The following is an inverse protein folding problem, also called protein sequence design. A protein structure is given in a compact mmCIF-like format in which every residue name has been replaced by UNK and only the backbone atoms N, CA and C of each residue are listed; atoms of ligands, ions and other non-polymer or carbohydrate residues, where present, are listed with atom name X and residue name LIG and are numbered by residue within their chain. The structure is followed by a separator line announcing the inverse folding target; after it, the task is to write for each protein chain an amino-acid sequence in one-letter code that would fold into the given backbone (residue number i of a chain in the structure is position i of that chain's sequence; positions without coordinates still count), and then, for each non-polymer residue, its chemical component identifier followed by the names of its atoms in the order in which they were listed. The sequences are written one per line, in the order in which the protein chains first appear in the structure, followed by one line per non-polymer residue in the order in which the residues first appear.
data_IF_630624607442
#
_entry.id   IF_630624607442
#
_cell.length_a   1.000
_cell.length_b   1.000
_cell.length_c   1.000
_cell.angle_alpha   90.00
_cell.angle_beta   90.00
_cell.angle_gamma   90.00
#
_symmetry.space_group_name_H-M   'P 1'
#
loop_
_entity.id
_entity.type
_entity.pdbx_description
1 polymer ?
#
# COMPACT_ATOMS: atom_id res chain seq x y z
N UNK A 1 -8.18 -10.44 17.33
CA UNK A 1 -7.54 -10.08 15.93
C UNK A 1 -7.34 -8.76 16.05
N UNK A 2 -8.56 -8.08 16.83
CA UNK A 2 -8.56 -6.20 16.50
C UNK A 2 -7.84 -5.66 17.10
N UNK A 3 -7.22 -6.42 18.65
CA UNK A 3 -6.14 -5.90 19.49
C UNK A 3 -4.67 -5.98 18.78
N UNK A 4 -4.53 -6.98 17.91
CA UNK A 4 -3.35 -7.25 17.34
C UNK A 4 -3.10 -6.65 16.02
N UNK A 5 -4.08 -6.18 15.04
CA UNK A 5 -4.17 -4.91 14.08
C UNK A 5 -3.66 -3.76 14.87
N UNK A 6 -4.53 -3.16 15.94
CA UNK A 6 -4.29 -2.02 16.87
C UNK A 6 -3.03 -1.77 16.83
N UNK A 7 -2.33 -3.00 17.75
CA UNK A 7 -1.11 -3.00 17.81
C UNK A 7 0.21 -2.64 16.34
N UNK A 8 -0.16 -3.61 15.29
CA UNK A 8 0.49 -3.27 13.91
C UNK A 8 0.39 -1.92 13.54
N UNK A 9 -0.80 -1.73 13.65
CA UNK A 9 -1.16 -0.12 12.92
C UNK A 9 -0.33 1.02 14.06
N UNK A 10 -0.59 1.45 15.18
CA UNK A 10 0.35 1.73 16.40
C UNK A 10 1.89 1.40 15.83
N UNK A 11 2.01 0.59 15.64
CA UNK A 11 4.08 0.41 15.19
C UNK A 11 4.06 1.14 13.78
N UNK A 12 2.89 1.14 12.70
CA UNK A 12 3.08 1.98 11.66
C UNK A 12 3.16 3.34 11.80
N UNK A 13 2.48 3.70 12.65
CA UNK A 13 1.84 4.64 12.19
C UNK A 13 3.24 5.47 13.27
N UNK A 14 4.00 4.94 14.34
CA UNK A 14 5.12 5.36 14.73
C UNK A 14 6.48 5.55 13.83
N UNK A 15 6.41 4.40 12.94
CA UNK A 15 7.69 4.10 11.56
C UNK A 15 7.45 5.38 10.60
N UNK A 16 6.31 5.44 10.53
CA UNK A 16 5.81 6.80 9.69
C UNK A 16 6.20 7.83 10.10
N UNK A 17 6.05 8.16 11.62
CA UNK A 17 6.28 9.77 11.98
C UNK A 17 7.75 10.10 11.74
N UNK A 18 8.60 8.32 12.49
CA UNK A 18 10.06 8.87 12.99
C UNK A 18 10.45 8.93 11.31
N UNK A 19 10.21 8.29 10.34
CA UNK A 19 10.60 8.23 8.94
C UNK A 19 10.54 10.08 8.66
N UNK A 20 9.50 10.28 8.74
CA UNK A 20 8.86 11.93 8.47
C UNK A 20 10.11 12.72 8.79
N UNK A 21 9.86 12.51 10.29
CA UNK A 21 10.99 13.42 11.00
C UNK A 21 12.44 13.39 10.42
N UNK A 22 13.05 12.42 10.00
CA UNK A 22 14.57 11.76 9.45
C UNK A 22 14.23 13.22 8.46
N UNK A 23 13.01 12.53 7.57
CA UNK A 23 13.37 12.93 5.63
C UNK A 23 13.32 14.87 5.96
N UNK A 24 12.60 15.08 7.18
CA UNK A 24 12.29 17.08 7.25
C UNK A 24 13.54 17.28 8.05
N UNK A 25 14.43 16.76 8.67
CA UNK A 25 16.05 16.82 8.95
C UNK A 25 16.73 17.30 7.54
N UNK A 26 16.67 15.67 6.75
CA UNK A 26 17.40 15.79 5.82
C UNK A 26 17.19 16.50 4.59
N UNK A 27 16.14 16.98 4.80
CA UNK A 27 15.51 18.08 3.48
C UNK A 27 16.01 19.67 4.10
N UNK A 28 16.08 20.19 5.37
CA UNK A 28 16.38 21.23 6.12
C UNK A 28 17.97 21.46 6.00
N UNK A 29 19.15 20.27 6.35
CA UNK A 29 20.06 20.03 6.15
C UNK A 29 20.58 20.41 4.42
N UNK A 30 19.92 19.74 3.54
CA UNK A 30 20.22 20.03 2.07
C UNK A 30 19.76 21.71 1.84
N UNK A 31 18.70 22.21 2.44
CA UNK A 31 18.44 23.41 2.04
C UNK A 31 19.52 24.44 2.78
N UNK A 32 20.01 24.25 3.56
CA UNK A 32 20.82 24.64 4.62
C UNK A 32 22.11 25.08 3.76
N UNK A 33 22.74 23.80 3.10
CA UNK A 33 23.63 23.70 2.67
C UNK A 33 23.68 24.40 0.49
N UNK A 34 22.38 24.22 0.25
CA UNK A 34 21.97 25.25 -0.79
C UNK A 34 22.40 26.34 -0.47
N UNK A 35 22.00 27.35 0.34
CA UNK A 35 21.75 28.48 0.56
C UNK A 35 23.65 28.82 1.03
N UNK A 36 24.61 27.99 1.55
CA UNK A 36 25.33 28.50 1.40
C UNK A 36 26.46 27.93 0.39
N UNK A 37 25.92 27.43 -0.34
CA UNK A 37 27.05 27.40 -2.11
C UNK A 37 26.33 28.75 -2.69
N UNK A 38 25.04 29.28 -2.40
CA UNK A 38 24.41 30.26 -3.57
C UNK A 38 24.93 31.10 -2.91
N UNK A 39 25.36 31.82 -1.69
CA UNK A 39 26.01 32.77 -1.18
C UNK A 39 27.55 32.85 -1.36
N UNK A 40 28.52 31.39 -1.41
CA UNK A 40 29.68 31.31 -2.38
C UNK A 40 29.29 31.85 -3.08
N UNK A 41 28.72 31.60 -4.70
CA UNK A 41 28.77 31.61 -5.96
C UNK A 41 28.58 33.45 -6.28
N UNK A 42 27.80 33.65 -5.53
CA UNK A 42 27.70 35.20 -5.47
C UNK A 42 28.82 36.16 -4.99
N UNK A 43 29.92 36.10 -4.10
CA UNK A 43 31.18 36.31 -3.40
C UNK A 43 31.71 35.81 -4.43
N UNK A 44 32.12 34.67 -5.44
CA UNK A 44 32.72 34.55 -6.16
C UNK A 44 32.40 35.85 -7.38
N UNK A 45 31.26 35.71 -7.98
CA UNK A 45 30.65 36.47 -8.91
C UNK A 45 30.87 38.14 -8.43
N UNK A 46 31.42 38.58 -7.16
CA UNK A 46 31.14 39.56 -7.23
C UNK A 46 32.73 39.94 -7.38
N UNK A 47 33.79 39.00 -6.70
CA UNK A 47 35.50 38.95 -6.85
C UNK A 47 35.56 38.79 -8.62
N UNK A 48 35.10 38.27 -9.07
CA UNK A 48 35.17 38.34 -10.74
C UNK A 48 34.88 39.74 -11.14
N UNK A 49 34.53 40.88 -10.70
CA UNK A 49 33.43 41.89 -11.27
C UNK A 49 34.84 43.18 -10.51
N UNK A 50 35.76 42.24 -9.98
CA UNK A 50 36.97 43.71 -9.55
C UNK A 50 37.86 43.95 -10.69
N UNK A 51 38.65 45.09 -10.51
CA UNK A 51 40.03 45.40 -11.00
C UNK A 51 40.87 44.56 -11.12
N UNK A 52 41.63 44.08 -12.06
CA UNK A 52 42.27 42.60 -12.34
C UNK A 52 43.42 42.63 -11.19
N UNK A 53 44.32 44.00 -10.40
CA UNK A 53 45.14 43.60 -9.44
C UNK A 53 44.61 43.09 -8.13
N UNK A 54 43.26 43.33 -7.78
CA UNK A 54 42.43 42.62 -6.87
C UNK A 54 42.42 41.07 -7.23
N UNK A 55 41.65 40.65 -8.37
CA UNK A 55 41.56 39.06 -8.66
C UNK A 55 43.07 38.70 -8.83
N UNK A 56 43.93 38.80 -8.76
CA UNK A 56 45.50 37.90 -9.20
C UNK A 56 45.70 37.72 -7.37
N UNK A 57 45.33 38.59 -6.56
CA UNK A 57 45.40 38.01 -5.19
C UNK A 57 44.92 36.92 -4.86
N UNK A 58 43.87 36.91 -5.15
CA UNK A 58 42.61 35.70 -4.95
C UNK A 58 42.76 34.67 -5.04
N UNK A 59 43.49 34.62 -6.09
CA UNK A 59 43.89 33.26 -7.50
C UNK A 59 44.73 32.63 -6.53
N UNK A 60 45.88 32.93 -6.02
CA UNK A 60 46.70 32.16 -5.26
C UNK A 60 46.02 31.33 -4.29
N UNK A 61 44.71 31.61 -3.33
CA UNK A 61 44.21 31.07 -2.60
C UNK A 61 43.32 30.08 -2.82
N UNK A 62 42.93 29.86 -4.18
CA UNK A 62 42.37 28.95 -4.50
C UNK A 62 42.47 27.81 -5.56
N UNK A 63 44.27 28.08 -5.44
CA UNK A 63 44.74 26.62 -5.91
C UNK A 63 43.81 25.44 -5.87
N UNK A 64 44.23 24.52 -6.88
CA UNK A 64 43.64 23.04 -6.51
C UNK A 64 44.24 21.97 -5.55
N UNK A 65 43.62 21.37 -4.45
CA UNK A 65 45.19 20.72 -3.57
C UNK A 65 44.61 21.12 -2.14
N UNK A 66 44.46 22.59 -1.80
CA UNK A 66 44.23 23.04 -0.33
C UNK A 66 43.52 24.02 0.17
N UNK A 67 42.19 23.06 0.01
CA UNK A 67 41.22 23.84 0.25
C UNK A 67 40.90 24.03 1.87
N UNK A 68 41.85 24.59 2.68
CA UNK A 68 41.88 25.11 4.26
C UNK A 68 41.15 26.26 4.44
N UNK A 69 40.31 26.24 3.21
CA UNK A 69 39.04 28.01 3.46
C UNK A 69 38.16 27.51 4.29
N UNK A 70 37.95 27.69 5.60
CA UNK A 70 36.83 27.46 6.35
C UNK A 70 35.18 27.41 6.20
N UNK A 71 34.90 27.78 4.91
CA UNK A 71 33.57 27.19 4.67
C UNK A 71 33.82 25.96 4.00
N UNK A 72 34.68 25.06 3.19
CA UNK A 72 34.73 23.96 2.64
C UNK A 72 34.87 23.06 3.79
N UNK A 73 34.93 23.17 5.22
CA UNK A 73 34.54 22.43 6.17
C UNK A 73 33.21 22.77 6.66
N UNK A 74 32.84 23.85 6.39
CA UNK A 74 31.11 24.45 6.73
C UNK A 74 30.22 23.77 5.80
N UNK A 75 31.01 23.22 4.31
CA UNK A 75 29.90 22.61 3.48
C UNK A 75 30.04 20.80 3.58
N UNK A 76 31.15 20.41 4.31
CA UNK A 76 31.68 19.11 4.47
C UNK A 76 30.93 18.87 6.12
N UNK A 77 30.57 19.03 6.97
CA UNK A 77 30.07 19.44 7.99
C UNK A 77 27.86 19.16 7.82
N UNK A 78 27.65 19.53 6.60
CA UNK A 78 26.55 19.58 6.15
C UNK A 78 25.75 18.89 5.59
N UNK A 79 26.96 17.29 5.46
CA UNK A 79 26.46 16.20 4.42
C UNK A 79 25.60 15.23 5.53
N UNK A 80 23.99 15.20 5.06
CA UNK A 80 23.33 14.76 6.01
C UNK A 80 24.02 13.10 5.91
N UNK A 81 23.25 12.18 7.04
CA UNK A 81 23.52 11.20 7.41
C UNK A 81 22.54 10.13 7.22
N UNK A 82 22.95 9.03 6.45
CA UNK A 82 22.11 7.71 6.24
C UNK A 82 21.09 7.45 7.14
N UNK A 83 19.44 7.01 6.82
CA UNK A 83 18.40 6.65 7.88
C UNK A 83 18.90 5.60 8.87
N UNK A 84 18.70 6.25 9.87
CA UNK A 84 19.10 5.22 11.47
C UNK A 84 19.00 4.03 11.09
N UNK A 85 20.13 2.92 11.31
CA UNK A 85 20.27 1.63 10.94
C UNK A 85 19.01 1.10 12.10
N UNK A 86 18.32 1.46 13.18
CA UNK A 86 17.04 1.27 13.87
C UNK A 86 15.99 1.59 13.16
N UNK A 87 15.67 2.66 12.60
CA UNK A 87 14.74 2.50 12.06
C UNK A 87 14.54 1.29 10.86
N UNK A 88 15.75 1.18 9.93
CA UNK A 88 15.93 0.26 8.47
C UNK A 88 15.30 -0.70 9.32
N UNK A 89 16.30 -1.63 10.38
CA UNK A 89 15.80 -2.72 11.21
C UNK A 89 14.11 -3.17 11.27
N UNK A 90 13.40 -1.74 11.98
CA UNK A 90 12.34 -1.63 12.16
C UNK A 90 11.14 -2.11 11.17
N UNK A 91 11.94 -1.24 10.18
CA UNK A 91 11.38 -1.45 8.81
C UNK A 91 11.16 -2.55 8.10
N UNK A 92 12.14 -3.72 8.05
CA UNK A 92 12.42 -5.13 8.00
C UNK A 92 12.05 -5.97 8.54
N UNK A 93 11.54 -5.47 9.68
CA UNK A 93 10.39 -6.29 10.76
C UNK A 93 9.07 -6.41 10.39
N UNK A 94 8.58 -5.00 10.09
CA UNK A 94 7.07 -4.68 9.40
C UNK A 94 6.87 -5.78 8.39
N UNK A 95 7.96 -5.41 7.72
CA UNK A 95 7.85 -5.95 6.41
C UNK A 95 7.30 -7.76 6.30
N UNK A 96 8.47 -8.20 6.74
CA UNK A 96 8.18 -9.81 7.29
C UNK A 96 7.13 -10.30 8.03
N UNK A 97 6.74 -9.22 8.83
CA UNK A 97 5.10 -9.45 9.41
C UNK A 97 4.06 -9.65 8.83
N UNK A 98 3.99 -8.52 7.74
CA UNK A 98 3.11 -8.59 6.54
C UNK A 98 3.38 -9.77 5.40
N UNK A 99 3.99 -10.18 5.47
CA UNK A 99 4.52 -10.97 4.12
C UNK A 99 4.42 -12.75 5.06
N UNK A 100 4.36 -12.83 6.74
CA UNK A 100 3.47 -13.77 7.22
C UNK A 100 2.29 -14.03 7.31
N UNK A 101 1.94 -12.82 7.49
CA UNK A 101 0.31 -12.55 7.59
C UNK A 101 -0.68 -12.65 6.33
N UNK A 102 0.09 -12.32 5.16
CA UNK A 102 -0.65 -12.94 4.10
C UNK A 102 -0.57 -14.25 3.94
N UNK A 103 0.72 -14.92 3.76
CA UNK A 103 1.09 -16.30 3.79
C UNK A 103 -0.46 -17.05 4.79
N UNK A 104 -0.30 -16.34 5.91
CA UNK A 104 -1.35 -17.16 6.94
C UNK A 104 -2.87 -17.06 6.75
N UNK A 105 -2.70 -15.87 6.11
CA UNK A 105 -4.21 -15.75 5.37
C UNK A 105 -4.84 -16.76 4.24
N UNK A 106 -3.29 -16.54 3.34
CA UNK A 106 -3.92 -17.23 2.10
C UNK A 106 -4.75 -19.31 2.19
N UNK A 107 -3.39 -19.24 3.19
CA UNK A 107 -3.45 -21.03 3.95
C UNK A 107 -4.81 -21.17 4.46
N UNK A 108 -5.25 -20.09 5.52
CA UNK A 108 -6.86 -19.99 5.81
C UNK A 108 -7.65 -20.43 4.41
N UNK A 109 -7.81 -19.49 4.37
CA UNK A 109 -8.70 -19.07 3.03
C UNK A 109 -8.62 -20.39 2.30
N UNK A 110 -7.23 -21.36 2.07
CA UNK A 110 -7.15 -22.75 1.21
C UNK A 110 -8.42 -23.34 2.41
N UNK A 111 -8.07 -22.97 3.32
CA UNK A 111 -8.33 -24.38 4.45
C UNK A 111 -9.56 -24.20 4.29
N UNK A 112 -10.43 -22.60 4.51
CA UNK A 112 -12.25 -22.76 4.15
C UNK A 112 -12.49 -23.47 3.30
N UNK A 113 -11.88 -22.66 1.87
CA UNK A 113 -12.63 -23.26 0.88
C UNK A 113 -12.86 -24.73 0.86
N UNK A 114 -11.78 -25.73 1.35
CA UNK A 114 -11.37 -26.90 1.52
C UNK A 114 -12.83 -27.92 2.38
N UNK A 115 -13.07 -27.28 3.56
CA UNK A 115 -14.12 -27.43 4.14
C UNK A 115 -15.09 -27.54 3.92
N UNK A 116 -15.20 -26.07 3.03
CA UNK A 116 -16.81 -26.01 2.66
C UNK A 116 -17.24 -26.70 1.29
N UNK A 117 -16.51 -26.89 0.69
CA UNK A 117 -16.43 -28.60 -0.59
C UNK A 117 -16.02 -29.77 0.13
N UNK A 118 -15.96 -29.94 0.95
CA UNK A 118 -16.19 -30.97 2.46
C UNK A 118 -18.02 -31.48 2.46
N UNK A 119 -18.13 -30.14 2.95
CA UNK A 119 -19.51 -30.31 3.72
C UNK A 119 -20.29 -29.58 2.36
N UNK A 120 -20.03 -29.72 1.77
CA UNK A 120 -21.19 -29.19 0.46
C UNK A 120 -22.05 -30.40 -0.09
N UNK A 121 -23.38 -29.67 0.14
CA UNK A 121 -24.58 -31.45 -0.20
C UNK A 121 -24.92 -30.72 -1.79
N UNK A 122 -25.07 -31.72 -2.38
CA UNK A 122 -25.61 -31.85 -3.53
C UNK A 122 -27.25 -31.65 -3.62
N UNK A 123 -27.94 -30.83 -4.49
CA UNK A 123 -28.96 -30.11 -4.09
C UNK A 123 -29.47 -29.53 -5.74
N UNK A 124 -31.13 -30.23 -5.48
CA UNK A 124 -32.03 -29.82 -7.12
C UNK A 124 -33.12 -29.48 -6.53
N UNK A 125 -33.28 -28.23 -7.69
CA UNK A 125 -34.67 -27.64 -7.61
C UNK A 125 -35.63 -28.43 -7.48
N UNK A 126 -37.01 -28.60 -7.16
CA UNK A 126 -37.92 -29.01 -6.80
C UNK A 126 -38.91 -28.78 -7.97
N UNK A 127 -39.37 -29.31 -8.95
CA UNK A 127 -39.85 -28.58 -10.27
C UNK A 127 -41.63 -28.68 -9.03
N UNK A 128 -41.60 -29.29 -8.80
CA UNK A 128 -43.57 -29.50 -7.77
C UNK A 128 -43.53 -28.18 -7.19
N UNK A 129 -42.75 -27.42 -6.53
CA UNK A 129 -42.52 -26.72 -5.68
C UNK A 129 -42.14 -25.24 -6.59
N UNK A 130 -42.11 -25.10 -7.46
CA UNK A 130 -41.62 -24.21 -8.70
C UNK A 130 -42.51 -23.38 -8.98
N UNK A 131 -42.66 -22.23 -8.90
CA UNK A 131 -43.52 -20.94 -9.31
C UNK A 131 -43.70 -20.69 -10.78
N UNK A 132 -45.12 -20.44 -11.12
CA UNK A 132 -45.59 -20.66 -12.69
C UNK A 132 -44.08 -19.23 -13.36
N UNK A 133 -43.74 -18.62 -12.78
CA UNK A 133 -43.11 -17.64 -13.32
C UNK A 133 -41.15 -18.02 -13.49
N UNK A 134 -41.37 -19.53 -13.09
CA UNK A 134 -39.63 -19.74 -13.05
C UNK A 134 -39.80 -20.58 -14.30
N UNK A 135 -38.52 -20.38 -14.73
CA UNK A 135 -37.86 -21.95 -15.55
C UNK A 135 -36.67 -22.92 -14.72
N UNK A 136 -36.91 -23.92 -14.76
CA UNK A 136 -35.79 -24.44 -14.54
C UNK A 136 -34.68 -25.31 -15.45
N UNK A 137 -33.75 -25.57 -15.63
CA UNK A 137 -32.99 -26.56 -16.44
C UNK A 137 -33.33 -27.98 -16.41
N UNK A 138 -33.38 -29.02 -17.91
CA UNK A 138 -33.65 -30.10 -17.51
C UNK A 138 -32.65 -30.86 -16.32
N UNK A 139 -31.44 -30.26 -15.75
CA UNK A 139 -30.87 -31.05 -14.51
C UNK A 139 -31.48 -30.70 -12.79
N UNK A 140 -32.47 -29.85 -12.66
CA UNK A 140 -32.49 -28.95 -12.27
C UNK A 140 -32.20 -28.29 -11.11
N UNK A 141 -30.67 -28.15 -11.73
CA UNK A 141 -29.62 -26.92 -11.19
C UNK A 141 -29.90 -25.58 -11.40
N UNK A 142 -30.12 -25.16 -12.46
CA UNK A 142 -30.36 -23.79 -12.61
C UNK A 142 -31.98 -23.19 -12.69
N UNK A 143 -32.17 -21.96 -12.15
CA UNK A 143 -33.45 -21.38 -11.92
C UNK A 143 -33.17 -19.90 -12.72
N UNK A 144 -34.59 -19.60 -13.22
CA UNK A 144 -34.57 -17.65 -14.37
C UNK A 144 -36.01 -17.89 -14.19
N UNK A 145 -36.15 -16.33 -14.30
CA UNK A 145 -37.32 -15.72 -14.49
C UNK A 145 -37.96 -15.93 -15.99
N UNK A 146 -39.11 -16.61 -15.91
CA UNK A 146 -39.82 -16.55 -17.54
C UNK A 146 -40.32 -15.50 -17.44
N UNK A 147 -40.84 -14.93 -19.23
CA UNK A 147 -41.14 -13.84 -19.57
C UNK A 147 -42.42 -13.23 -19.38
N UNK A 148 -43.14 -14.42 -18.65
CA UNK A 148 -44.77 -14.76 -18.48
C UNK A 148 -45.03 -16.00 -17.52
N UNK A 149 -46.07 -16.28 -17.13
CA UNK A 149 -47.01 -16.90 -16.68
C UNK A 149 -46.71 -18.38 -17.14
N UNK A 150 -46.39 -19.19 -16.99
CA UNK A 150 -46.02 -20.58 -17.74
C UNK A 150 -47.43 -21.51 -17.17
N UNK A 151 -48.29 -22.18 -17.94
CA UNK A 151 -49.30 -22.90 -17.93
C UNK A 151 -48.25 -24.27 -17.18
N UNK A 152 -48.63 -24.59 -16.29
CA UNK A 152 -47.93 -25.57 -15.27
C UNK A 152 -49.30 -26.16 -14.95
N UNK A 153 -49.44 -27.50 -14.15
CA UNK A 153 -50.50 -28.59 -13.75
C UNK A 153 -50.00 -27.36 -12.06
N UNK A 154 -51.36 -27.00 -11.80
CA UNK A 154 -51.92 -26.65 -10.54
C UNK A 154 -51.33 -27.73 -9.27
N UNK A 155 -50.81 -27.33 -8.31
CA UNK A 155 -50.67 -28.35 -7.05
C UNK A 155 -50.02 -27.19 -5.78
N UNK A 156 -51.15 -28.18 -4.50
CA UNK A 156 -50.77 -27.40 -3.20
C UNK A 156 -49.56 -27.03 -2.84
N UNK A 157 -48.25 -27.82 -3.39
CA UNK A 157 -47.11 -27.48 -2.85
C UNK A 157 -46.48 -26.31 -3.50
N UNK A 158 -47.20 -25.72 -4.87
CA UNK A 158 -46.33 -24.88 -5.67
C UNK A 158 -46.53 -23.45 -4.76
N UNK A 159 -45.72 -22.35 -5.28
CA UNK A 159 -45.64 -21.23 -5.12
C UNK A 159 -46.22 -20.24 -6.03
N UNK A 160 -47.19 -19.78 -6.08
CA UNK A 160 -48.41 -18.86 -6.90
C UNK A 160 -47.55 -17.26 -6.51
N UNK A 161 -47.92 -16.76 -5.16
CA UNK A 161 -47.41 -15.79 -5.02
C UNK A 161 -46.04 -14.87 -4.83
N UNK A 162 -45.13 -15.61 -5.50
CA UNK A 162 -43.88 -15.70 -5.58
C UNK A 162 -43.16 -15.97 -5.99
N UNK A 163 -42.23 -15.60 -6.75
CA UNK A 163 -41.25 -16.69 -8.07
C UNK A 163 -40.00 -17.34 -7.39
N UNK A 164 -40.61 -18.32 -6.51
CA UNK A 164 -39.88 -18.75 -5.38
C UNK A 164 -39.77 -20.69 -6.28
N UNK A 165 -39.02 -21.46 -5.27
CA UNK A 165 -38.85 -23.07 -5.76
C UNK A 165 -38.16 -23.42 -4.33
N UNK A 166 -37.77 -24.58 -3.64
CA UNK A 166 -37.31 -25.26 -3.16
C UNK A 166 -36.48 -26.07 -3.56
N UNK A 167 -35.63 -25.99 -2.62
CA UNK A 167 -34.40 -27.29 -3.00
C UNK A 167 -35.04 -29.04 -2.23
N UNK A 168 -34.62 -29.65 -2.94
CA UNK A 168 -34.68 -30.91 -2.70
C UNK A 168 -33.27 -31.37 -2.76
N UNK A 169 -32.93 -32.80 -1.81
CA UNK A 169 -31.98 -33.44 -2.14
C UNK A 169 -31.60 -33.96 -2.94
N UNK A 170 -29.91 -33.69 -3.27
CA UNK A 170 -29.17 -34.00 -4.54
C UNK A 170 -28.74 -35.33 -4.73
#
# INVERSE_FOLDING_TARGET
LQEQEGVLLAQLDRVHEELNQERCRYISSISEREMVLDTLIAEIEKKCDQPMVEFLTVRLHYLPGRCDHPWCEAVKALIPVPVSPGLERTLKGLFKSSQMLTAVMAEFKVSLLSKIDRERVKVWLDPETASPYLNLSKDCKTVWLASGERELHDNPKRFTGSPSVLGSKG
#
